data_IF_657835940822
#
_entry.id   IF_657835940822
#
_cell.length_a   1.000
_cell.length_b   1.000
_cell.length_c   1.000
_cell.angle_alpha   90.00
_cell.angle_beta   90.00
_cell.angle_gamma   90.00
#
_symmetry.space_group_name_H-M   'P 1'
#
loop_
_entity.id
_entity.type
_entity.pdbx_description
1 polymer ?
#
# COMPACT_ATOMS: atom_id res chain seq x y z
N UNK A 1 38.40 -5.81 6.35
CA UNK A 1 36.91 -6.02 5.66
C UNK A 1 35.83 -6.01 6.86
N UNK A 2 36.06 -7.02 8.05
CA UNK A 2 34.74 -6.62 9.58
C UNK A 2 34.98 -5.39 10.00
N UNK A 3 36.17 -5.03 10.48
CA UNK A 3 36.30 -3.67 11.10
C UNK A 3 35.65 -2.41 9.90
N UNK A 4 35.46 -2.33 8.93
CA UNK A 4 35.08 -2.04 7.90
C UNK A 4 33.49 -1.52 7.96
N UNK A 5 33.23 -3.17 7.73
CA UNK A 5 31.55 -3.83 7.42
C UNK A 5 31.11 -2.88 9.07
N UNK A 6 31.87 -3.22 10.39
CA UNK A 6 31.53 -2.46 11.89
C UNK A 6 30.93 -0.98 11.58
N UNK A 7 31.80 -0.44 10.49
CA UNK A 7 31.62 1.29 10.62
C UNK A 7 30.65 1.53 10.08
N UNK A 8 29.94 0.72 9.44
CA UNK A 8 28.94 0.91 8.35
C UNK A 8 29.00 0.84 7.38
N UNK A 9 30.20 0.80 6.46
CA UNK A 9 30.41 0.49 5.21
C UNK A 9 30.18 -1.13 4.29
N UNK A 10 29.62 -1.23 3.66
CA UNK A 10 29.26 -1.82 2.12
C UNK A 10 30.93 -2.22 2.04
N UNK A 11 31.57 -3.72 1.69
CA UNK A 11 32.71 -3.75 1.25
C UNK A 11 32.63 -4.65 0.30
N UNK A 12 31.90 -5.38 -0.38
CA UNK A 12 30.87 -6.54 -1.26
C UNK A 12 31.03 -5.77 -2.44
N UNK A 13 31.00 -6.62 -3.79
CA UNK A 13 30.84 -5.81 -4.67
C UNK A 13 29.12 -4.76 -4.80
N UNK A 14 29.52 -3.79 -5.14
CA UNK A 14 28.53 -2.50 -5.73
C UNK A 14 27.00 -3.33 -5.79
N UNK A 15 25.60 -3.72 -5.37
CA UNK A 15 24.29 -4.06 -5.30
C UNK A 15 23.82 -2.93 -7.06
N UNK A 16 23.12 -3.26 -7.50
CA UNK A 16 22.46 -2.57 -8.44
C UNK A 16 21.76 -1.52 -7.97
N UNK A 17 22.06 -0.24 -8.66
CA UNK A 17 21.61 0.81 -8.22
C UNK A 17 22.44 1.66 -7.86
N UNK A 18 23.81 1.10 -6.92
CA UNK A 18 25.05 1.62 -6.40
C UNK A 18 25.94 1.31 -7.36
N UNK A 19 27.08 2.52 -7.13
CA UNK A 19 28.40 2.52 -7.93
C UNK A 19 29.17 2.88 -6.21
N UNK A 20 30.90 2.80 -6.27
CA UNK A 20 31.68 3.27 -5.45
C UNK A 20 31.78 4.20 -6.16
N UNK A 21 32.00 5.38 -5.06
CA UNK A 21 32.96 6.70 -5.17
C UNK A 21 33.74 7.06 -4.16
N UNK A 22 34.76 7.90 -3.97
CA UNK A 22 35.34 8.23 -3.23
C UNK A 22 35.46 9.73 -2.86
N UNK A 23 34.98 9.52 -0.97
CA UNK A 23 34.59 10.80 -0.54
C UNK A 23 35.87 10.85 0.96
N UNK A 24 36.00 11.98 0.56
CA UNK A 24 36.78 13.02 2.09
C UNK A 24 36.51 12.11 3.60
N UNK A 25 37.62 11.90 4.11
CA UNK A 25 37.31 11.21 5.14
C UNK A 25 36.52 9.75 5.04
N UNK A 26 36.29 9.50 4.38
CA UNK A 26 35.51 8.03 4.65
C UNK A 26 35.91 7.03 3.51
N UNK A 27 36.71 7.38 2.40
CA UNK A 27 37.32 6.50 1.49
C UNK A 27 36.30 5.99 0.00
N UNK A 28 36.40 4.82 0.13
CA UNK A 28 35.06 4.53 -0.77
C UNK A 28 33.62 3.76 0.03
N UNK A 29 32.51 5.05 -0.60
CA UNK A 29 31.16 4.72 -0.21
C UNK A 29 30.62 4.43 -1.69
N UNK A 30 29.00 3.75 -1.00
CA UNK A 30 28.12 3.73 -2.33
C UNK A 30 27.56 4.87 -2.55
N UNK A 31 27.58 5.40 -3.82
CA UNK A 31 26.69 6.45 -4.00
C UNK A 31 25.44 5.77 -4.86
N UNK A 32 24.44 6.72 -5.36
CA UNK A 32 23.66 6.74 -6.34
C UNK A 32 24.08 6.38 -7.49
N UNK A 33 23.60 5.01 -8.60
CA UNK A 33 23.84 5.36 -9.85
C UNK A 33 22.44 5.58 -10.61
N UNK A 34 22.77 6.59 -11.04
CA UNK A 34 21.08 7.11 -12.17
C UNK A 34 21.43 6.44 -13.40
N UNK A 35 20.79 6.06 -14.24
CA UNK A 35 19.30 6.32 -13.45
C UNK A 35 18.81 4.86 -12.82
N UNK A 36 19.66 4.05 -12.77
CA UNK A 36 18.88 2.94 -11.69
C UNK A 36 18.62 2.64 -10.72
N UNK A 37 19.33 3.79 -9.87
CA UNK A 37 18.57 4.01 -8.43
C UNK A 37 17.67 4.43 -8.39
N UNK A 38 16.64 5.56 -9.53
CA UNK A 38 15.69 5.89 -9.50
C UNK A 38 15.09 4.82 -9.92
N UNK A 39 14.91 4.15 -10.96
CA UNK A 39 14.01 3.03 -11.03
C UNK A 39 13.95 1.96 -10.41
N UNK A 40 15.09 1.47 -9.27
CA UNK A 40 14.48 0.72 -8.05
C UNK A 40 14.10 1.13 -6.78
N UNK A 41 14.13 2.67 -6.88
CA UNK A 41 13.32 3.42 -5.27
C UNK A 41 11.93 3.27 -6.03
N UNK A 42 11.67 3.76 -7.41
CA UNK A 42 9.78 3.20 -7.82
C UNK A 42 9.40 1.92 -7.46
N UNK A 43 10.22 1.00 -8.04
CA UNK A 43 9.95 -0.73 -7.95
C UNK A 43 9.93 -1.08 -6.71
N UNK A 44 10.92 -0.60 -5.39
CA UNK A 44 10.51 -0.86 -4.27
C UNK A 44 9.72 -0.18 -3.69
N UNK A 45 9.08 0.82 -3.77
CA UNK A 45 8.25 1.97 -2.94
C UNK A 45 6.93 1.32 -3.77
N UNK A 46 6.94 1.20 -5.20
CA UNK A 46 5.54 0.49 -5.83
C UNK A 46 5.38 -1.26 -5.14
N UNK A 47 6.23 -1.82 -4.91
CA UNK A 47 6.02 -2.92 -4.35
C UNK A 47 5.06 -2.73 -3.06
N UNK A 48 5.91 -1.93 -1.90
CA UNK A 48 5.34 -2.11 -0.76
C UNK A 48 4.28 -1.31 -0.49
N UNK A 49 3.66 -0.08 -1.18
CA UNK A 49 2.23 0.40 -1.20
C UNK A 49 1.43 -0.03 -2.07
N UNK A 50 1.96 -1.58 -3.11
CA UNK A 50 0.86 -2.37 -3.47
C UNK A 50 0.40 -1.64 -4.99
N UNK A 51 1.02 -0.86 -5.32
CA UNK A 51 1.07 -0.63 -6.68
C UNK A 51 1.62 -1.79 -7.63
N UNK A 52 2.35 -2.40 -7.19
CA UNK A 52 3.07 -3.81 -7.73
C UNK A 52 2.52 -4.65 -6.58
N UNK A 53 1.48 -5.84 -7.08
CA UNK A 53 0.92 -6.56 -5.91
C UNK A 53 1.60 -8.03 -5.93
N UNK A 54 2.16 -7.75 -7.29
CA UNK A 54 3.49 -9.51 -6.98
C UNK A 54 4.66 -9.11 -7.63
N UNK A 55 5.31 -9.95 -7.42
CA UNK A 55 7.08 -9.98 -7.79
C UNK A 55 7.22 -10.07 -9.04
N UNK A 56 5.86 -10.48 -9.97
CA UNK A 56 6.07 -10.68 -11.49
C UNK A 56 5.55 -9.23 -12.11
N UNK A 57 5.15 -8.43 -11.45
CA UNK A 57 4.81 -7.25 -11.93
C UNK A 57 5.78 -6.15 -11.80
N UNK A 58 6.68 -6.40 -10.47
CA UNK A 58 8.26 -5.63 -10.15
C UNK A 58 9.01 -5.86 -11.56
N UNK A 59 9.03 -7.19 -11.88
CA UNK A 59 10.09 -7.66 -13.47
C UNK A 59 9.73 -7.24 -14.10
N UNK A 60 8.55 -7.01 -14.73
CA UNK A 60 7.64 -6.71 -15.87
C UNK A 60 8.44 -4.83 -15.66
N UNK A 61 7.96 -4.55 -14.45
CA UNK A 61 8.33 -2.78 -14.53
C UNK A 61 9.50 -2.40 -15.12
N UNK A 62 10.29 -3.34 -14.27
CA UNK A 62 11.77 -3.39 -14.84
C UNK A 62 12.45 -3.89 -15.83
N UNK A 63 11.62 -4.92 -16.51
CA UNK A 63 12.19 -5.29 -17.88
C UNK A 63 11.53 -4.20 -18.71
N UNK A 64 10.36 -3.45 -18.93
CA UNK A 64 9.89 -2.04 -19.41
C UNK A 64 11.01 -1.05 -19.73
N UNK A 65 11.70 -0.87 -18.90
CA UNK A 65 12.83 0.21 -18.63
C UNK A 65 14.16 0.18 -19.55
N UNK A 66 14.37 1.17 -19.93
CA UNK A 66 15.74 0.83 -20.93
C UNK A 66 16.99 0.64 -20.54
N UNK A 67 17.21 1.44 -19.49
CA UNK A 67 17.78 1.53 -18.93
C UNK A 67 18.72 0.65 -17.80
N UNK A 68 17.24 -0.23 -17.73
CA UNK A 68 17.96 -1.64 -16.50
C UNK A 68 18.47 -3.12 -17.05
N UNK A 69 19.25 -3.10 -16.44
CA UNK A 69 20.33 -4.43 -16.69
C UNK A 69 19.17 -5.81 -17.08
N UNK A 70 19.48 -5.97 -18.24
CA UNK A 70 18.77 -7.19 -18.20
C UNK A 70 19.84 -8.89 -18.04
N UNK A 71 18.92 -9.54 -16.95
CA UNK A 71 19.98 -11.03 -16.96
C UNK A 71 19.99 -11.96 -18.34
N UNK A 72 18.85 -11.75 -18.88
CA UNK A 72 18.66 -12.99 -19.89
C UNK A 72 18.90 -12.56 -21.38
N UNK A 73 19.68 -13.16 -22.77
CA UNK A 73 19.91 -12.55 -23.46
C UNK A 73 18.20 -12.19 -24.32
N UNK A 74 16.97 -13.01 -24.06
CA UNK A 74 16.05 -12.33 -24.57
C UNK A 74 15.64 -11.44 -24.09
N UNK A 75 16.60 -10.35 -23.34
CA UNK A 75 15.99 -8.88 -22.53
C UNK A 75 14.88 -9.45 -21.14
N UNK A 76 14.82 -10.66 -20.85
CA UNK A 76 14.26 -11.17 -19.09
C UNK A 76 14.89 -10.72 -17.77
N UNK A 77 14.22 -10.69 -17.24
CA UNK A 77 14.83 -10.79 -15.36
C UNK A 77 14.22 -12.03 -15.03
N UNK A 78 15.61 -12.33 -13.99
CA UNK A 78 15.26 -13.93 -13.44
C UNK A 78 14.48 -13.49 -12.27
N UNK A 79 13.07 -14.23 -11.87
CA UNK A 79 12.10 -14.42 -10.74
C UNK A 79 13.19 -14.33 -9.38
N UNK A 80 14.03 -14.97 -9.13
CA UNK A 80 15.59 -15.00 -8.00
C UNK A 80 15.80 -13.39 -7.98
N UNK A 81 16.10 -12.99 -9.27
CA UNK A 81 16.77 -11.79 -9.18
C UNK A 81 15.90 -10.69 -8.48
N UNK A 82 14.66 -10.29 -8.88
CA UNK A 82 13.60 -9.76 -8.51
C UNK A 82 13.33 -9.99 -6.65
N UNK A 83 13.41 -11.35 -6.22
CA UNK A 83 13.41 -11.53 -5.06
C UNK A 83 14.84 -11.10 -4.23
N UNK A 84 15.87 -11.31 -4.92
CA UNK A 84 16.81 -10.98 -4.23
C UNK A 84 16.93 -9.28 -4.10
N UNK A 85 15.98 -8.08 -4.79
CA UNK A 85 16.54 -7.12 -4.63
C UNK A 85 15.08 -6.31 -3.54
N UNK A 86 14.18 -7.41 -3.58
CA UNK A 86 13.44 -6.84 -2.58
C UNK A 86 13.73 -7.49 -1.20
N UNK A 87 14.74 -8.06 -0.92
CA UNK A 87 15.33 -8.85 0.54
C UNK A 87 16.73 -8.28 1.03
N UNK A 88 17.33 -7.25 0.06
CA UNK A 88 18.71 -6.71 0.43
C UNK A 88 18.50 -5.43 1.47
N UNK A 89 18.44 -5.78 2.74
CA UNK A 89 18.66 -4.39 3.42
C UNK A 89 19.14 -3.21 3.79
N UNK A 90 20.68 -3.20 2.21
CA UNK A 90 21.63 -2.28 1.60
C UNK A 90 20.67 -1.33 0.93
N UNK A 91 19.52 -1.33 0.25
CA UNK A 91 18.35 -0.33 -0.35
C UNK A 91 17.68 0.29 1.03
N UNK A 92 17.87 -0.06 2.13
CA UNK A 92 17.06 0.81 3.27
C UNK A 92 18.27 1.50 3.92
N UNK A 93 19.54 1.42 3.50
CA UNK A 93 20.50 2.43 3.80
C UNK A 93 21.25 1.76 5.00
N UNK A 94 20.90 0.58 5.32
CA UNK A 94 21.29 -0.06 6.34
C UNK A 94 22.31 -0.89 5.88
N UNK A 95 23.39 -2.21 6.69
CA UNK A 95 24.03 -3.02 6.94
C UNK A 95 24.13 -3.86 7.81
N UNK A 96 24.04 -5.17 7.05
CA UNK A 96 23.60 -6.84 7.84
C UNK A 96 25.21 -7.48 7.16
N UNK A 97 25.24 -8.00 8.24
CA UNK A 97 26.40 -9.21 7.84
C UNK A 97 26.44 -10.29 9.17
N UNK A 98 25.69 -11.30 8.82
CA UNK A 98 25.00 -11.89 10.28
C UNK A 98 26.61 -13.31 10.18
N UNK A 99 27.02 -13.51 9.16
CA UNK A 99 28.15 -14.13 9.17
C UNK A 99 29.35 -13.83 9.82
N UNK A 100 29.44 -12.47 9.99
CA UNK A 100 30.67 -11.63 10.27
C UNK A 100 30.48 -11.53 11.92
N UNK A 101 29.27 -11.53 12.34
CA UNK A 101 28.83 -10.95 13.75
C UNK A 101 28.56 -9.98 13.76
N UNK A 102 27.90 -9.16 12.20
CA UNK A 102 27.79 -7.57 12.59
C UNK A 102 26.04 -7.62 12.32
N UNK A 103 25.89 -6.99 13.43
CA UNK A 103 23.92 -6.76 13.66
C UNK A 103 24.08 -5.71 12.72
N UNK A 104 22.88 -5.31 12.42
CA UNK A 104 22.22 -4.27 11.43
C UNK A 104 22.68 -3.00 12.55
N UNK A 105 22.90 -2.50 11.24
CA UNK A 105 23.59 -1.29 11.54
C UNK A 105 23.62 0.04 10.54
N UNK A 106 23.18 1.75 10.91
CA UNK A 106 23.09 2.67 10.03
C UNK A 106 24.44 2.31 8.91
N UNK A 107 24.13 2.21 7.78
CA UNK A 107 25.62 2.92 7.01
C UNK A 107 25.48 4.01 6.67
N UNK A 108 26.48 4.02 5.94
CA UNK A 108 27.58 5.71 5.50
C UNK A 108 26.85 5.79 4.20
N UNK A 109 25.86 5.05 3.29
CA UNK A 109 25.73 5.16 1.89
C UNK A 109 24.25 5.44 2.45
N UNK A 110 23.64 6.84 1.37
CA UNK A 110 22.14 7.21 1.46
C UNK A 110 21.53 5.62 0.87
N UNK A 111 20.67 5.08 2.03
CA UNK A 111 19.66 4.32 0.89
C UNK A 111 18.58 5.07 -0.13
N UNK A 112 18.05 4.17 -0.60
CA UNK A 112 17.27 4.33 -1.86
C UNK A 112 15.12 4.20 -1.35
N UNK A 113 15.42 3.78 -0.13
CA UNK A 113 14.13 3.54 0.83
C UNK A 113 14.25 3.43 2.00
N UNK A 114 13.30 3.91 2.81
CA UNK A 114 13.21 4.10 4.28
C UNK A 114 13.32 2.21 4.73
N UNK A 115 14.18 2.19 6.12
CA UNK A 115 13.78 1.15 6.36
C UNK A 115 12.41 0.23 6.53
N UNK A 116 11.09 1.41 7.18
CA UNK A 116 10.23 1.02 7.54
C UNK A 116 9.33 0.25 5.88
N UNK A 117 9.79 1.72 4.85
CA UNK A 117 9.41 0.91 3.75
C UNK A 117 9.97 -0.88 3.26
N UNK A 118 11.08 -1.09 3.79
CA UNK A 118 11.86 -2.40 3.36
C UNK A 118 10.93 -3.25 4.04
N UNK A 119 10.56 -2.93 5.77
CA UNK A 119 9.76 -4.10 6.54
C UNK A 119 8.02 -4.64 5.81
N UNK A 120 7.52 -3.34 5.37
CA UNK A 120 7.02 -3.40 4.40
C UNK A 120 6.65 -4.44 3.82
N UNK A 121 7.67 -4.46 2.57
CA UNK A 121 8.10 -5.07 1.60
C UNK A 121 8.33 -6.80 2.25
N UNK A 122 9.16 -7.11 3.44
CA UNK A 122 8.90 -8.24 4.20
C UNK A 122 7.66 -8.58 4.23
N UNK A 123 7.20 -8.01 5.44
CA UNK A 123 5.26 -8.24 5.94
C UNK A 123 4.81 -9.16 4.44
N UNK A 124 4.74 -8.26 3.17
CA UNK A 124 4.17 -8.73 2.02
C UNK A 124 4.88 -9.75 1.54
N UNK A 125 6.18 -10.09 1.61
CA UNK A 125 6.68 -11.46 0.89
C UNK A 125 6.22 -12.56 2.09
N UNK A 126 6.02 -12.35 3.44
CA UNK A 126 5.61 -13.61 4.23
C UNK A 126 4.28 -13.35 4.11
N UNK A 127 3.43 -12.41 3.92
CA UNK A 127 1.70 -12.80 3.74
C UNK A 127 1.26 -13.43 3.03
N UNK A 128 2.04 -13.18 1.77
CA UNK A 128 1.79 -13.88 -0.11
C UNK A 128 1.19 -15.70 0.22
N UNK A 129 0.05 -16.06 0.61
CA UNK A 129 -0.16 -17.28 -0.16
C UNK A 129 -1.49 -16.88 -1.03
N UNK A 130 -0.35 -16.88 -2.23
CA UNK A 130 -1.18 -16.41 -3.63
C UNK A 130 -1.08 -17.29 -5.09
N UNK A 131 -2.60 -17.98 -5.42
CA UNK A 131 -2.48 -18.63 -6.46
C UNK A 131 -1.48 -18.14 -7.39
N UNK A 132 -1.67 -18.69 -8.73
CA UNK A 132 -0.43 -18.74 -9.80
C UNK A 132 -0.78 -17.39 -10.75
N UNK A 133 -0.08 -16.49 -10.98
CA UNK A 133 -0.21 -15.61 -12.00
C UNK A 133 -0.72 -15.87 -13.24
N UNK A 134 -1.97 -15.37 -13.55
CA UNK A 134 -2.44 -15.70 -15.22
C UNK A 134 -1.79 -14.93 -16.01
N UNK A 135 -2.19 -14.65 -17.22
CA UNK A 135 -1.85 -14.12 -18.44
C UNK A 135 -2.84 -12.52 -17.96
N UNK A 136 -1.94 -11.07 -17.94
CA UNK A 136 -2.83 -10.40 -17.42
C UNK A 136 -3.70 -10.32 -18.32
N UNK A 137 -5.04 -9.89 -18.47
CA UNK A 137 -6.53 -8.96 -18.57
C UNK A 137 -6.79 -8.14 -17.99
N UNK A 138 -6.18 -7.60 -16.62
CA UNK A 138 -6.90 -6.74 -16.24
C UNK A 138 -7.26 -5.42 -16.69
N UNK A 139 -6.13 -5.03 -17.80
CA UNK A 139 -6.36 -3.97 -18.53
C UNK A 139 -7.82 -3.62 -19.24
N UNK A 140 -8.05 -5.31 -20.00
CA UNK A 140 -9.08 -4.98 -20.25
C UNK A 140 -10.45 -5.14 -19.70
N UNK A 141 -10.61 -5.46 -18.74
CA UNK A 141 -11.25 -5.59 -17.52
C UNK A 141 -11.17 -5.26 -16.17
N UNK A 142 -10.85 -3.49 -16.10
CA UNK A 142 -10.93 -2.85 -14.79
C UNK A 142 -11.47 -3.31 -13.67
N UNK A 143 -12.65 -3.63 -13.84
CA UNK A 143 -13.56 -3.73 -12.59
C UNK A 143 -13.27 -4.98 -12.18
N UNK A 144 -12.59 -6.16 -12.96
CA UNK A 144 -12.34 -7.52 -12.31
C UNK A 144 -12.09 -7.80 -10.52
N UNK A 145 -12.38 -8.66 -10.28
CA UNK A 145 -12.05 -8.62 -8.38
C UNK A 145 -12.77 -7.44 -7.75
N UNK A 146 -13.26 -6.13 -8.52
CA UNK A 146 -14.30 -4.87 -7.32
C UNK A 146 -15.47 -5.32 -7.83
N UNK A 147 -16.05 -5.93 -8.56
CA UNK A 147 -17.68 -6.07 -8.60
C UNK A 147 -17.90 -7.76 -7.92
N UNK A 148 -18.30 -7.82 -6.83
CA UNK A 148 -19.24 -9.06 -6.19
C UNK A 148 -20.42 -9.64 -6.94
N UNK A 149 -20.43 -11.07 -6.81
CA UNK A 149 -21.82 -11.45 -7.25
C UNK A 149 -23.20 -11.39 -6.03
N UNK A 150 -23.57 -10.38 -6.18
CA UNK A 150 -25.06 -10.32 -5.62
C UNK A 150 -25.51 -11.77 -4.78
N UNK A 151 -25.50 -12.56 -4.82
CA UNK A 151 -25.87 -14.09 -4.59
C UNK A 151 -24.92 -14.80 -3.85
N UNK A 152 -23.57 -14.74 -3.77
CA UNK A 152 -22.73 -15.49 -3.09
C UNK A 152 -21.92 -14.30 -2.06
N UNK A 153 -21.67 -13.14 -2.44
CA UNK A 153 -20.44 -11.90 -2.03
C UNK A 153 -19.47 -12.37 -2.54
N UNK A 154 -19.06 -13.09 -3.61
CA UNK A 154 -17.60 -13.58 -3.82
C UNK A 154 -17.34 -12.67 -5.14
N UNK A 155 -16.35 -11.80 -5.37
CA UNK A 155 -15.88 -11.11 -6.43
C UNK A 155 -16.08 -12.06 -8.02
N UNK A 156 -16.40 -11.15 -8.46
CA UNK A 156 -16.63 -11.99 -10.15
C UNK A 156 -15.07 -11.52 -10.81
N UNK A 157 -15.04 -12.73 -11.19
CA UNK A 157 -14.06 -12.81 -12.39
C UNK A 157 -14.18 -12.23 -14.07
N UNK A 158 -13.74 -11.91 -14.95
CA UNK A 158 -13.68 -12.18 -16.15
C UNK A 158 -12.99 -12.74 -17.24
N UNK A 159 -13.22 -13.03 -18.59
CA UNK A 159 -13.28 -14.28 -19.56
C UNK A 159 -13.01 -13.36 -20.75
N UNK A 160 -12.49 -13.72 -21.44
CA UNK A 160 -12.83 -13.75 -23.30
C UNK A 160 -13.40 -14.98 -24.24
N UNK A 161 -14.65 -14.93 -24.70
CA UNK A 161 -15.09 -16.40 -24.55
C UNK A 161 -14.95 -16.19 -26.23
N UNK A 162 -15.13 -17.32 -26.89
CA UNK A 162 -14.48 -18.04 -28.58
C UNK A 162 -16.06 -17.20 -29.05
N UNK A 163 -16.47 -16.43 -30.11
CA UNK A 163 -17.62 -16.81 -31.22
C UNK A 163 -16.46 -17.55 -32.26
N UNK A 164 -17.71 -17.12 -33.58
CA UNK A 164 -17.54 -17.65 -35.05
C UNK A 164 -16.54 -17.12 -35.63
N UNK A 165 -16.25 -15.44 -35.30
CA UNK A 165 -15.34 -14.35 -35.75
C UNK A 165 -14.69 -13.84 -35.01
N UNK A 166 -15.43 -14.17 -34.10
CA UNK A 166 -14.32 -12.63 -32.85
C UNK A 166 -14.63 -13.10 -31.53
N UNK A 167 -13.78 -12.84 -30.35
CA UNK A 167 -14.07 -13.04 -29.26
C UNK A 167 -14.66 -11.88 -28.28
N UNK A 168 -15.87 -12.42 -27.27
CA UNK A 168 -16.78 -11.65 -26.98
C UNK A 168 -15.94 -11.40 -25.15
N UNK A 169 -16.15 -10.28 -24.61
CA UNK A 169 -15.63 -10.02 -23.61
C UNK A 169 -16.98 -10.16 -22.08
N UNK A 170 -16.93 -10.75 -21.28
CA UNK A 170 -17.89 -11.32 -20.11
C UNK A 170 -17.22 -11.29 -18.52
N UNK A 171 -17.72 -10.74 -17.95
CA UNK A 171 -18.02 -10.81 -16.29
C UNK A 171 -18.47 -12.34 -15.56
N UNK A 172 -18.01 -12.66 -15.06
CA UNK A 172 -18.67 -14.20 -14.14
C UNK A 172 -18.40 -14.54 -12.89
N UNK A 173 -19.26 -15.78 -12.25
CA UNK A 173 -19.01 -16.09 -10.76
C UNK A 173 -18.16 -17.40 -10.90
N UNK A 174 -17.50 -17.32 -10.09
CA UNK A 174 -16.15 -18.23 -10.22
C UNK A 174 -16.68 -19.28 -9.57
N UNK A 175 -17.22 -19.13 -8.32
CA UNK A 175 -17.87 -19.67 -7.27
C UNK A 175 -18.72 -20.92 -7.85
N UNK A 176 -18.30 -22.49 -7.40
CA UNK A 176 -18.93 -23.44 -7.79
C UNK A 176 -20.08 -23.68 -6.80
N UNK A 177 -21.43 -24.12 -6.78
CA UNK A 177 -22.67 -24.00 -5.90
C UNK A 177 -23.40 -22.94 -6.12
N UNK A 178 -22.85 -21.80 -6.41
CA UNK A 178 -23.82 -20.58 -6.61
C UNK A 178 -24.61 -20.32 -7.65
N UNK A 179 -25.97 -19.63 -7.59
CA UNK A 179 -26.88 -19.70 -8.58
C UNK A 179 -26.17 -19.08 -9.98
N UNK A 180 -25.40 -17.98 -9.45
CA UNK A 180 -24.75 -17.60 -10.95
C UNK A 180 -23.47 -18.01 -11.36
N UNK A 181 -23.21 -19.18 -10.81
CA UNK A 181 -22.22 -19.91 -11.18
C UNK A 181 -21.90 -19.50 -12.78
N UNK A 182 -20.47 -19.20 -13.25
CA UNK A 182 -20.24 -19.13 -14.65
C UNK A 182 -21.11 -18.91 -15.59
N UNK A 183 -22.57 -17.74 -15.25
CA UNK A 183 -23.38 -17.33 -16.22
C UNK A 183 -23.00 -16.17 -16.34
N UNK A 184 -22.50 -15.92 -17.57
CA UNK A 184 -22.20 -14.38 -18.45
C UNK A 184 -22.45 -13.45 -18.44
N UNK A 185 -22.18 -12.31 -18.04
CA UNK A 185 -22.80 -11.01 -17.64
C UNK A 185 -21.87 -10.04 -18.84
N UNK A 186 -22.52 -9.36 -20.05
CA UNK A 186 -21.33 -8.82 -21.11
C UNK A 186 -20.72 -7.55 -20.50
N UNK A 187 -19.54 -7.92 -21.00
CA UNK A 187 -18.78 -6.66 -20.07
C UNK A 187 -19.29 -5.34 -20.46
N UNK A 188 -19.52 -4.61 -21.87
CA UNK A 188 -19.75 -3.56 -22.39
C UNK A 188 -21.53 -3.05 -21.18
N UNK A 189 -22.06 -3.77 -21.08
CA UNK A 189 -23.35 -3.24 -19.96
C UNK A 189 -23.34 -3.60 -18.69
N UNK A 190 -22.17 -3.99 -18.01
CA UNK A 190 -21.61 -4.01 -16.69
C UNK A 190 -21.06 -3.21 -16.56
N UNK A 191 -19.81 -2.53 -17.58
CA UNK A 191 -19.12 -1.54 -17.23
C UNK A 191 -20.00 -0.04 -18.04
N UNK A 192 -20.78 0.07 -18.77
CA UNK A 192 -21.62 0.69 -18.82
C UNK A 192 -22.25 1.13 -17.56
N UNK A 193 -23.24 0.54 -17.07
CA UNK A 193 -23.93 0.55 -15.80
C UNK A 193 -22.75 1.21 -14.65
N UNK A 194 -21.78 1.12 -14.77
CA UNK A 194 -20.93 1.31 -13.76
C UNK A 194 -19.97 3.15 -13.84
N UNK A 195 -20.10 3.12 -15.43
CA UNK A 195 -19.78 4.23 -15.85
C UNK A 195 -20.82 5.73 -15.54
N UNK A 196 -22.12 5.25 -15.70
CA UNK A 196 -23.30 5.96 -15.58
C UNK A 196 -23.33 5.95 -13.60
N UNK A 197 -23.20 4.87 -13.02
CA UNK A 197 -23.08 5.29 -11.28
C UNK A 197 -22.32 6.75 -11.13
N UNK A 198 -20.76 6.70 -11.86
CA UNK A 198 -19.64 7.32 -12.00
C UNK A 198 -19.80 9.01 -12.05
N UNK A 199 -20.50 9.12 -13.20
CA UNK A 199 -21.22 10.46 -13.92
C UNK A 199 -22.61 10.61 -13.21
N UNK A 200 -22.89 10.33 -12.10
CA UNK A 200 -24.10 10.89 -11.11
C UNK A 200 -23.37 11.36 -9.79
N UNK A 201 -22.27 10.31 -9.46
CA UNK A 201 -21.16 11.07 -8.44
C UNK A 201 -20.82 12.49 -8.22
N UNK A 202 -20.98 13.32 -9.11
CA UNK A 202 -20.47 14.60 -9.37
C UNK A 202 -21.31 15.53 -8.59
N UNK A 203 -20.39 16.21 -7.72
CA UNK A 203 -21.13 17.54 -6.49
C UNK A 203 -21.84 18.59 -6.84
N UNK A 204 -22.44 19.19 -6.90
CA UNK A 204 -23.11 20.60 -7.14
C UNK A 204 -22.13 21.77 -6.56
N UNK A 205 -22.01 22.96 -6.84
CA UNK A 205 -21.57 24.07 -6.66
C UNK A 205 -21.54 24.69 -4.82
N UNK A 206 -22.93 24.56 -4.52
CA UNK A 206 -22.95 25.20 -3.09
C UNK A 206 -22.51 23.96 -2.52
N UNK A 207 -21.90 22.75 -2.58
CA UNK A 207 -21.74 21.73 -1.72
C UNK A 207 -19.99 21.90 -1.59
N UNK A 208 -18.88 22.57 -2.07
CA UNK A 208 -17.98 22.24 -2.27
C UNK A 208 -17.28 23.02 -0.71
N UNK A 209 -18.19 24.80 -0.22
CA UNK A 209 -18.09 24.87 0.66
C UNK A 209 -17.62 24.21 2.30
N UNK A 210 -19.15 22.90 2.21
CA UNK A 210 -18.90 22.26 3.15
C UNK A 210 -17.85 20.81 2.97
N UNK A 211 -17.59 20.49 1.74
CA UNK A 211 -16.36 19.23 1.52
C UNK A 211 -15.13 20.10 2.41
N UNK A 212 -14.95 21.96 2.24
CA UNK A 212 -14.02 22.21 2.50
C UNK A 212 -13.46 22.33 3.91
N UNK A 213 -14.95 22.71 4.83
CA UNK A 213 -15.25 22.27 6.16
C UNK A 213 -14.86 20.99 6.92
N UNK A 214 -15.46 20.26 6.16
CA UNK A 214 -15.25 18.61 6.39
C UNK A 214 -13.49 18.39 6.32
N UNK A 215 -13.01 18.56 4.80
CA UNK A 215 -11.62 18.21 4.79
C UNK A 215 -10.42 19.00 5.79
N UNK A 216 -10.95 20.30 6.49
CA UNK A 216 -10.38 21.10 7.61
C UNK A 216 -10.48 19.81 8.87
N UNK A 217 -11.40 19.72 9.34
CA UNK A 217 -11.56 18.89 10.46
C UNK A 217 -11.03 18.11 10.91
N UNK A 218 -10.94 17.02 9.22
CA UNK A 218 -10.08 15.70 9.13
C UNK A 218 -8.90 15.88 8.95
N UNK A 219 -8.34 17.55 8.47
CA UNK A 219 -6.94 17.51 8.88
C UNK A 219 -6.35 18.39 9.86
N UNK A 220 -6.83 18.34 10.77
CA UNK A 220 -6.57 19.38 12.40
C UNK A 220 -6.80 17.82 12.71
N UNK A 221 -7.58 17.01 13.12
CA UNK A 221 -8.16 15.59 13.59
C UNK A 221 -6.67 14.95 13.25
N UNK A 222 -6.14 14.81 11.78
CA UNK A 222 -5.00 14.37 11.73
C UNK A 222 -3.58 14.90 12.04
N UNK A 223 -3.50 16.12 12.01
CA UNK A 223 -2.22 16.60 12.77
C UNK A 223 -2.11 15.92 14.04
N UNK A 224 -3.57 16.57 15.15
CA UNK A 224 -3.36 16.00 16.10
C UNK A 224 -2.96 14.83 16.56
N UNK A 225 -3.56 13.63 15.65
CA UNK A 225 -3.26 11.83 15.68
C UNK A 225 -1.69 11.73 15.54
N UNK A 226 -1.21 12.58 14.91
CA UNK A 226 0.20 12.49 14.11
C UNK A 226 0.94 13.15 15.37
N UNK A 227 1.24 14.04 16.13
CA UNK A 227 1.18 14.35 17.41
C UNK A 227 1.77 14.04 18.46
N UNK A 228 0.50 13.34 18.79
CA UNK A 228 0.03 11.88 19.69
C UNK A 228 0.77 10.58 19.39
N UNK A 229 0.71 10.27 18.30
CA UNK A 229 1.52 9.08 17.67
C UNK A 229 3.45 9.33 18.11
N UNK A 230 4.05 10.57 17.25
CA UNK A 230 4.99 10.76 17.70
C UNK A 230 5.33 11.12 19.22
N UNK A 231 4.76 11.58 19.98
CA UNK A 231 5.09 11.55 21.54
C UNK A 231 5.00 9.84 22.02
N UNK A 232 4.04 8.80 21.63
CA UNK A 232 3.95 7.80 21.92
C UNK A 232 5.48 7.06 21.06
N UNK A 233 5.77 7.45 20.18
CA UNK A 233 6.81 6.84 19.95
C UNK A 233 7.86 7.37 20.55
N UNK A 234 8.33 9.20 20.69
CA UNK A 234 9.42 9.57 21.22
C UNK A 234 9.38 8.39 23.04
N UNK A 235 8.30 7.82 24.09
CA UNK A 235 8.33 6.95 24.54
C UNK A 235 8.86 5.88 25.03
N UNK A 236 8.05 5.69 23.19
CA UNK A 236 8.88 3.64 22.83
C UNK A 236 10.43 3.90 22.77
N UNK A 237 10.82 4.76 22.32
CA UNK A 237 12.32 4.97 22.41
C UNK A 237 13.13 4.70 23.39
N UNK A 238 12.53 6.13 24.28
CA UNK A 238 13.48 5.80 26.07
C UNK A 238 13.23 4.66 26.53
N UNK A 239 12.24 4.11 26.79
CA UNK A 239 11.88 2.64 26.81
C UNK A 239 12.64 1.68 26.61
N UNK A 240 13.14 1.44 24.88
CA UNK A 240 13.89 1.07 24.51
C UNK A 240 15.23 0.95 24.55
N UNK A 241 15.85 2.23 24.45
CA UNK A 241 16.83 2.21 25.14
C UNK A 241 17.13 1.86 26.46
N UNK A 242 16.48 2.27 27.25
CA UNK A 242 16.35 1.50 28.73
C UNK A 242 16.56 0.06 29.01
N UNK A 243 16.05 -0.70 27.94
CA UNK A 243 16.03 -1.64 27.94
C UNK A 243 17.65 -2.40 27.20
N UNK A 244 17.92 -1.48 26.50
CA UNK A 244 18.82 -2.17 25.44
C UNK A 244 20.49 -1.51 26.62
N UNK A 245 20.45 -0.88 27.54
CA UNK A 245 21.35 -0.22 28.58
C UNK A 245 20.99 -1.38 29.50
N UNK A 246 20.06 -2.09 30.13
CA UNK A 246 20.18 -2.83 30.71
C UNK A 246 20.96 -4.49 30.30
N UNK A 247 20.46 -4.61 29.44
CA UNK A 247 20.89 -5.61 28.70
C UNK A 247 22.07 -5.74 28.58
N UNK A 248 22.59 -4.60 28.17
CA UNK A 248 24.17 -4.47 27.86
C UNK A 248 24.98 -4.60 29.37
N UNK A 249 24.60 -4.16 30.41
CA UNK A 249 25.44 -3.69 31.86
C UNK A 249 25.44 -5.85 32.22
N UNK A 250 23.70 -6.39 31.79
CA UNK A 250 24.43 -7.79 32.39
C UNK A 250 25.24 -8.65 31.70
N UNK A 251 25.10 -8.14 29.92
CA UNK A 251 26.47 -9.03 29.07
C UNK A 251 27.89 -8.16 29.67
N UNK A 252 28.27 -7.74 30.23
CA UNK A 252 29.32 -7.27 30.79
C UNK A 252 29.90 -8.23 31.94
N UNK A 253 28.69 -8.92 32.91
CA UNK A 253 28.67 -9.25 34.18
C UNK A 253 28.76 -10.94 34.04
N UNK A 254 28.12 -11.27 32.59
CA UNK A 254 27.81 -12.53 32.16
C UNK A 254 29.15 -13.32 32.07
N UNK A 255 29.57 -14.12 32.70
CA UNK A 255 30.61 -15.44 31.79
C UNK A 255 29.83 -16.66 31.10
N UNK A 256 28.77 -16.13 31.05
CA UNK A 256 28.29 -17.98 29.99
C UNK A 256 28.26 -17.31 28.91
N UNK A 257 28.85 -18.27 27.54
CA UNK A 257 28.55 -17.67 26.22
C UNK A 257 27.48 -17.85 25.60
N UNK A 258 26.73 -19.18 26.42
CA UNK A 258 25.08 -19.17 25.35
C UNK A 258 24.23 -17.77 25.91
N UNK A 259 24.02 -17.29 27.18
CA UNK A 259 23.52 -15.96 27.53
C UNK A 259 24.26 -14.74 26.94
N UNK A 260 25.00 -14.61 26.54
CA UNK A 260 25.89 -13.73 25.70
C UNK A 260 24.88 -13.62 24.88
N UNK A 261 25.34 -14.56 24.09
CA UNK A 261 24.80 -15.29 22.80
C UNK A 261 22.81 -14.70 22.50
N UNK A 262 22.68 -14.94 23.53
CA UNK A 262 20.69 -14.98 23.59
C UNK A 262 20.75 -13.14 23.76
N UNK A 263 21.41 -12.41 24.69
CA UNK A 263 21.61 -11.19 25.21
C UNK A 263 22.04 -10.36 23.36
N UNK A 264 23.09 -10.52 23.13
CA UNK A 264 23.52 -9.86 21.48
C UNK A 264 22.19 -9.67 21.01
N UNK A 265 21.66 -11.29 20.76
CA UNK A 265 20.41 -11.76 19.40
C UNK A 265 19.00 -10.29 19.90
N UNK A 266 18.91 -10.84 21.87
CA UNK A 266 17.65 -9.48 22.09
C UNK A 266 17.98 -7.94 21.75
N UNK A 267 19.58 -7.51 22.16
CA UNK A 267 20.11 -6.40 21.75
C UNK A 267 19.30 -5.86 20.38
N UNK A 268 20.29 -6.75 19.71
CA UNK A 268 19.86 -6.70 17.49
C UNK A 268 18.08 -6.53 18.04
N UNK A 269 17.31 -7.30 18.00
CA UNK A 269 16.19 -6.60 18.07
C UNK A 269 15.65 -5.72 18.74
N UNK A 270 16.10 -4.98 19.16
CA UNK A 270 15.21 -3.90 20.02
C UNK A 270 16.27 -2.69 19.51
N UNK A 271 17.51 -2.75 19.05
CA UNK A 271 18.19 -1.31 18.22
C UNK A 271 17.37 -1.72 17.25
N UNK A 272 16.84 -2.62 16.32
CA UNK A 272 15.96 -2.46 14.87
C UNK A 272 14.48 -1.99 15.17
N UNK A 273 14.05 -2.25 16.37
CA UNK A 273 12.90 -1.55 16.97
C UNK A 273 12.80 -0.11 17.33
N UNK A 274 14.23 0.24 17.44
CA UNK A 274 14.13 1.64 18.17
C UNK A 274 14.75 2.22 16.30
N UNK A 275 15.31 2.04 15.77
CA UNK A 275 15.66 2.77 14.51
C UNK A 275 14.37 2.82 13.42
N UNK A 276 13.52 1.41 13.64
CA UNK A 276 12.04 1.71 13.34
C UNK A 276 11.23 2.92 13.87
N UNK A 277 11.09 3.02 14.94
CA UNK A 277 10.09 4.13 15.73
C UNK A 277 11.35 5.63 15.67
N UNK A 278 12.37 5.63 15.08
CA UNK A 278 12.90 6.91 14.99
C UNK A 278 12.60 7.54 13.39
N UNK A 279 12.50 6.32 12.79
CA UNK A 279 12.23 6.51 11.36
C UNK A 279 10.83 7.02 10.76
N UNK A 280 10.12 6.22 11.50
CA UNK A 280 8.90 6.96 11.85
C UNK A 280 7.98 8.33 12.39
N UNK A 281 8.81 8.57 13.51
CA UNK A 281 8.84 9.68 13.76
C UNK A 281 9.35 11.27 12.50
N UNK A 282 10.19 10.37 11.68
CA UNK A 282 10.70 11.83 10.45
C UNK A 282 9.43 11.56 9.44
N UNK A 283 9.20 10.25 9.60
CA UNK A 283 8.19 10.13 8.03
C UNK A 283 7.03 10.78 8.81
N UNK A 284 6.35 10.92 9.86
CA UNK A 284 5.07 11.33 10.53
C UNK A 284 5.16 12.91 10.69
N UNK A 285 6.84 13.38 10.74
CA UNK A 285 6.99 15.29 11.18
C UNK A 285 6.58 15.56 9.27
N UNK A 286 6.78 14.81 8.15
CA UNK A 286 6.87 15.51 6.97
C UNK A 286 5.54 15.65 6.59
N UNK A 287 4.63 16.51 6.73
CA UNK A 287 3.62 16.41 5.27
C UNK A 287 4.21 16.72 4.02
N UNK A 288 3.65 15.69 3.41
CA UNK A 288 4.35 16.25 1.55
C UNK A 288 3.54 17.18 1.12
N UNK A 289 2.63 17.70 1.49
CA UNK A 289 1.35 18.38 0.58
C UNK A 289 1.14 19.78 2.40
N UNK A 290 0.97 20.83 1.25
CA UNK A 290 0.08 22.28 2.52
C UNK A 290 -1.48 21.24 2.36
N UNK A 291 -2.23 21.93 3.51
CA UNK A 291 -3.48 21.53 3.61
C UNK A 291 -4.43 21.87 2.07
N UNK A 292 -4.12 23.38 1.35
CA UNK A 292 -4.52 23.79 0.36
C UNK A 292 -3.93 22.60 -0.76
N UNK A 293 -2.84 22.55 -1.15
CA UNK A 293 -2.18 21.36 -2.24
C UNK A 293 -3.52 20.21 -1.94
N UNK A 294 -3.26 19.62 -0.70
CA UNK A 294 -4.00 18.29 -0.50
C UNK A 294 -5.26 18.48 -0.93
N UNK A 295 -6.05 19.24 -0.56
CA UNK A 295 -7.49 19.84 -0.80
C UNK A 295 -7.92 19.67 -2.09
N UNK A 296 -6.99 20.67 -2.87
CA UNK A 296 -7.02 21.17 -4.69
C UNK A 296 -7.01 19.47 -5.25
N UNK A 297 -5.93 18.80 -4.91
CA UNK A 297 -5.66 17.24 -5.29
C UNK A 297 -7.15 16.51 -4.98
N UNK A 298 -7.38 16.81 -3.76
CA UNK A 298 -8.76 15.90 -3.06
C UNK A 298 -9.76 16.28 -4.38
N UNK A 299 -10.45 17.86 -4.30
CA UNK A 299 -11.42 18.49 -4.92
C UNK A 299 -11.71 17.61 -6.24
N UNK A 300 -10.34 17.97 -7.17
CA UNK A 300 -9.85 17.80 -8.97
C UNK A 300 -10.12 16.45 -8.38
N UNK A 301 -10.36 15.53 -7.76
CA UNK A 301 -10.85 14.11 -7.67
C UNK A 301 -12.21 14.15 -7.52
N UNK A 302 -12.75 14.79 -6.59
CA UNK A 302 -13.97 14.42 -6.09
C UNK A 302 -15.24 15.23 -7.53
N UNK A 303 -14.45 16.29 -7.68
CA UNK A 303 -15.24 17.40 -8.66
C UNK A 303 -15.22 16.37 -9.73
N UNK A 304 -15.06 15.38 -10.81
CA UNK A 304 -15.45 14.30 -11.69
C UNK A 304 -14.74 13.42 -11.59
N UNK A 305 -15.13 12.35 -10.63
CA UNK A 305 -14.60 10.72 -11.11
C UNK A 305 -14.59 9.95 -12.35
N UNK A 306 -15.71 10.60 -13.17
CA UNK A 306 -15.59 9.49 -14.34
C UNK A 306 -15.23 10.31 -15.21
N UNK A 307 -14.64 11.38 -15.69
CA UNK A 307 -13.52 12.33 -16.43
C UNK A 307 -12.09 11.72 -16.32
N UNK A 308 -12.11 11.29 -14.86
CA UNK A 308 -10.56 10.86 -14.35
C UNK A 308 -10.69 8.91 -15.09
N UNK A 309 -11.51 8.75 -14.82
CA UNK A 309 -12.27 7.14 -15.16
C UNK A 309 -12.01 6.49 -17.07
N UNK A 310 -12.39 7.80 -17.46
CA UNK A 310 -12.30 7.92 -18.81
C UNK A 310 -11.00 7.98 -19.37
N UNK A 311 -10.49 8.91 -18.86
CA UNK A 311 -8.95 8.80 -19.59
C UNK A 311 -7.84 8.47 -18.78
N UNK A 312 -8.13 7.91 -17.58
CA UNK A 312 -6.78 7.27 -16.84
C UNK A 312 -6.27 5.50 -17.65
N UNK A 313 -5.22 5.28 -17.28
CA UNK A 313 -4.72 4.03 -17.45
C UNK A 313 -5.40 3.32 -16.51
N UNK A 314 -5.06 1.45 -16.20
CA UNK A 314 -5.55 0.75 -15.52
C UNK A 314 -5.18 1.11 -13.99
N UNK A 315 -4.17 1.91 -13.75
CA UNK A 315 -3.76 2.15 -12.65
C UNK A 315 -4.52 3.35 -11.82
N UNK A 316 -4.85 4.57 -12.76
CA UNK A 316 -5.68 5.51 -12.71
C UNK A 316 -7.55 5.39 -11.75
N UNK A 317 -7.60 4.10 -13.04
CA UNK A 317 -9.07 3.45 -13.25
C UNK A 317 -9.16 3.08 -11.47
N UNK A 318 -8.43 1.98 -11.06
CA UNK A 318 -7.85 1.31 -9.80
C UNK A 318 -8.20 2.31 -8.40
N UNK A 319 -7.38 3.59 -8.96
CA UNK A 319 -7.31 4.17 -8.01
C UNK A 319 -8.68 5.17 -7.72
N UNK A 320 -9.63 5.16 -9.04
CA UNK A 320 -10.94 5.87 -8.71
C UNK A 320 -11.77 5.19 -7.72
N UNK A 321 -11.61 3.15 -8.32
CA UNK A 321 -12.68 2.31 -7.44
C UNK A 321 -12.03 2.42 -5.86
N UNK A 322 -10.41 3.03 -5.64
CA UNK A 322 -10.35 2.62 -4.39
C UNK A 322 -11.24 4.18 -3.75
N UNK A 323 -11.16 5.01 -4.29
CA UNK A 323 -11.11 6.60 -3.61
C UNK A 323 -13.24 6.74 -3.61
N UNK A 324 -13.56 6.20 -4.34
CA UNK A 324 -15.15 6.44 -4.56
C UNK A 324 -15.86 5.58 -3.99
N UNK A 325 -15.44 4.25 -3.49
CA UNK A 325 -16.35 3.22 -3.27
C UNK A 325 -15.58 3.04 -1.72
N UNK A 326 -16.40 2.74 -0.24
CA UNK A 326 -15.63 1.95 0.78
C UNK A 326 -15.84 0.70 0.70
N UNK A 327 -16.69 -0.06 -0.19
CA UNK A 327 -16.62 -1.70 -0.33
C UNK A 327 -17.24 -1.50 -1.86
N UNK A 328 -16.53 -3.17 -2.31
CA UNK A 328 -16.67 -4.09 -4.17
C UNK A 328 -18.16 -3.77 -4.12
N UNK A 329 -18.74 -3.53 -5.31
CA UNK A 329 -19.76 -3.10 -5.43
C UNK A 329 -20.86 -4.51 -6.02
N UNK A 330 -21.32 -5.05 -5.42
CA UNK A 330 -22.69 -5.82 -5.06
C UNK A 330 -23.22 -5.94 -6.72
N UNK A 331 -23.39 -6.66 -7.95
CA UNK A 331 -24.02 -6.84 -9.07
C UNK A 331 -24.57 -7.95 -9.16
N UNK A 332 -25.99 -7.79 -9.55
CA UNK A 332 -27.12 -8.72 -9.97
C UNK A 332 -27.26 -8.71 -11.09
N UNK A 333 -26.96 -10.17 -11.56
CA UNK A 333 -27.41 -10.00 -12.97
C UNK A 333 -28.82 -9.34 -13.77
N UNK A 334 -29.83 -10.17 -13.07
CA UNK A 334 -30.89 -9.74 -13.23
C UNK A 334 -31.20 -8.35 -13.13
N UNK A 335 -30.79 -7.81 -11.90
CA UNK A 335 -31.07 -6.31 -11.72
C UNK A 335 -30.45 -5.21 -11.77
N UNK A 336 -29.24 -5.63 -12.32
CA UNK A 336 -27.88 -4.59 -12.52
C UNK A 336 -27.23 -4.41 -11.02
N UNK A 337 -26.73 -3.36 -11.36
CA UNK A 337 -25.82 -2.76 -10.12
C UNK A 337 -26.67 -2.59 -9.19
N UNK A 338 -26.28 -2.58 -7.44
CA UNK A 338 -27.22 -2.47 -6.53
C UNK A 338 -26.09 -1.45 -5.38
N UNK A 339 -26.61 -1.15 -4.90
CA UNK A 339 -26.91 0.09 -4.10
C UNK A 339 -25.18 0.17 -3.11
N UNK A 340 -24.39 1.27 -4.00
CA UNK A 340 -23.09 0.86 -3.69
C UNK A 340 -22.66 1.98 -2.11
N UNK A 341 -21.95 0.94 -1.74
CA UNK A 341 -21.14 1.84 -0.33
C UNK A 341 -20.17 2.54 -0.80
N UNK A 342 -20.90 4.23 -0.98
CA UNK A 342 -19.98 5.02 -1.60
C UNK A 342 -18.68 5.42 -0.17
N UNK A 343 -17.65 5.99 -0.83
CA UNK A 343 -16.69 6.77 0.41
C UNK A 343 -17.48 7.81 1.26
N UNK A 344 -16.76 7.99 2.16
CA UNK A 344 -17.75 9.08 3.24
C UNK A 344 -17.68 10.11 2.57
N UNK A 345 -16.79 10.89 1.39
CA UNK A 345 -17.00 12.10 0.85
C UNK A 345 -17.89 11.94 0.27
N UNK A 346 -18.46 10.78 -0.46
CA UNK A 346 -19.59 10.75 -1.49
C UNK A 346 -21.16 10.79 -1.08
N UNK A 347 -21.19 9.43 0.32
CA UNK A 347 -22.34 9.57 1.56
C UNK A 347 -22.30 10.65 2.28
N UNK A 348 -21.28 11.70 2.96
CA UNK A 348 -22.04 12.71 3.20
C UNK A 348 -22.88 13.69 2.21
N UNK A 349 -22.19 13.88 0.71
CA UNK A 349 -22.79 14.74 0.20
C UNK A 349 -24.04 14.09 -0.32
N UNK A 350 -24.52 12.80 -0.48
CA UNK A 350 -25.91 12.43 -0.63
C UNK A 350 -26.93 12.48 0.28
N UNK A 351 -26.20 12.76 1.58
CA UNK A 351 -27.14 12.52 2.54
C UNK A 351 -28.10 14.44 2.63
N UNK A 352 -27.44 15.37 1.73
CA UNK A 352 -27.35 16.78 1.58
C UNK A 352 -28.83 16.73 0.58
N UNK A 353 -28.40 15.99 -0.53
CA UNK A 353 -29.21 16.07 -1.98
C UNK A 353 -30.35 15.61 -1.90
N UNK A 354 -31.21 14.89 -0.45
CA UNK A 354 -32.80 14.44 -0.22
C UNK A 354 -33.34 15.37 -0.30
N UNK A 355 -34.47 15.93 -0.91
CA UNK A 355 -35.68 16.31 -0.58
C UNK A 355 -36.44 15.59 0.63
N UNK A 356 -36.75 16.11 1.52
CA UNK A 356 -37.56 15.71 2.95
C UNK A 356 -38.46 14.50 2.50
N UNK A 357 -37.71 13.38 2.48
CA UNK A 357 -38.45 11.86 2.60
C UNK A 357 -39.14 12.18 3.90
N UNK A 358 -40.53 11.80 3.94
CA UNK A 358 -41.51 11.66 4.90
C UNK A 358 -40.70 10.64 5.49
N UNK A 359 -40.28 10.18 6.62
CA UNK A 359 -40.01 9.10 7.60
C UNK A 359 -41.45 8.31 7.82
N UNK A 360 -41.33 6.94 6.85
CA UNK A 360 -42.69 5.68 7.24
C UNK A 360 -42.42 5.58 8.77
N UNK A 361 -43.57 5.43 9.36
CA UNK A 361 -43.46 5.64 10.92
C UNK A 361 -43.36 3.53 10.95
N UNK A 362 -42.29 3.41 11.81
CA UNK A 362 -42.35 1.31 11.93
C UNK A 362 -43.19 1.91 13.15
N UNK A 363 -44.17 0.43 12.41
CA UNK A 363 -45.26 0.15 13.80
C UNK A 363 -44.18 -1.24 14.21
N UNK A 364 -44.21 -0.90 15.65
CA UNK A 364 -43.18 -1.77 17.42
C UNK A 364 -42.32 -2.86 16.94
N UNK A 365 -41.14 -2.33 17.34
CA UNK A 365 -40.94 -3.63 18.75
C UNK A 365 -39.52 -4.20 18.68
N UNK A 366 -38.77 -3.44 19.09
CA UNK A 366 -37.30 -4.24 20.49
C UNK A 366 -36.29 -3.94 19.82
N UNK A 367 -35.32 -3.22 20.21
CA UNK A 367 -33.99 -3.76 20.17
C UNK A 367 -32.93 -3.02 19.11
N UNK A 368 -31.80 -2.44 19.72
CA UNK A 368 -30.68 -2.69 21.12
C UNK A 368 -30.04 -1.71 20.93
N UNK A 369 -29.41 -1.25 21.66
CA UNK A 369 -28.03 -0.13 22.38
C UNK A 369 -26.44 -0.88 21.82
N UNK A 370 -26.80 -1.96 20.84
CA UNK A 370 -25.69 -2.21 20.21
C UNK A 370 -24.99 -1.82 19.01
N UNK A 371 -25.58 -0.94 18.46
CA UNK A 371 -25.49 0.04 17.15
C UNK A 371 -24.18 0.85 17.51
N UNK A 372 -24.60 1.59 18.62
CA UNK A 372 -23.33 2.47 19.31
C UNK A 372 -21.88 2.49 19.13
N UNK A 373 -21.76 0.75 19.23
CA UNK A 373 -20.86 0.37 19.82
C UNK A 373 -20.06 -0.67 18.44
N UNK A 374 -20.76 -0.75 17.53
CA UNK A 374 -20.05 -1.18 16.71
C UNK A 374 -19.92 0.31 15.61
N UNK A 375 -20.31 1.40 15.67
CA UNK A 375 -19.66 2.60 14.91
C UNK A 375 -18.12 2.64 15.44
N UNK A 376 -17.78 2.60 16.95
CA UNK A 376 -16.71 3.03 17.29
C UNK A 376 -15.57 2.08 16.76
N UNK A 377 -15.80 0.83 16.47
CA UNK A 377 -14.98 -0.13 15.72
C UNK A 377 -14.66 -0.39 14.43
N UNK A 378 -15.64 0.40 13.31
CA UNK A 378 -15.58 1.04 12.00
C UNK A 378 -14.27 1.84 12.05
N UNK A 379 -13.74 3.01 13.06
CA UNK A 379 -13.59 3.41 13.04
C UNK A 379 -11.82 3.73 13.25
N UNK A 380 -11.51 2.34 14.21
CA UNK A 380 -10.50 1.83 13.84
C UNK A 380 -10.06 1.04 12.54
N UNK A 381 -10.69 1.50 11.69
CA UNK A 381 -10.20 0.21 10.46
C UNK A 381 -10.00 1.15 9.13
N UNK A 382 -10.89 2.43 9.18
CA UNK A 382 -10.72 2.92 7.95
C UNK A 382 -10.22 4.36 8.40
N UNK A 383 -9.16 4.40 9.80
CA UNK A 383 -8.42 5.49 9.38
C UNK A 383 -6.41 4.95 9.19
N UNK A 384 -6.47 3.34 9.23
CA UNK A 384 -4.97 2.63 8.83
C UNK A 384 -5.30 2.74 7.70
N UNK A 385 -6.48 3.00 6.62
CA UNK A 385 -6.59 3.30 4.96
C UNK A 385 -5.92 4.48 4.36
N UNK A 386 -6.18 5.22 5.35
CA UNK A 386 -5.44 6.86 4.65
C UNK A 386 -4.77 7.09 5.25
N UNK A 387 -3.98 6.36 5.51
CA UNK A 387 -2.23 6.41 5.85
C UNK A 387 -1.29 6.48 5.26
N UNK A 388 -1.61 5.77 3.81
CA UNK A 388 -0.57 5.16 2.87
C UNK A 388 -1.01 5.89 1.64
N UNK A 389 -1.41 7.18 0.86
CA UNK A 389 -1.93 7.82 0.23
C UNK A 389 -0.51 8.71 0.07
#
# INVERSE_FOLDING_TARGET
MRARTQNGYWVFQAPVGYRYDRTGGHGKILVRDEPKASILQEALEGYASGRFETQVEVKRFLERQPSWPKDLPNGEIRNQRVYELLTRVIYAGYVEVPNWGVSLREGKHEGLISLATFEKIQDRLQSTAKAPARKDISADFPLRGFVLCNDCGKPLTACWSKGKNQKYPYYLCPTKGCESYRKSIKRDRLEGEFEELLSRLEPSRGLFELVRAMFRDAWDMRAGQASEAVAGLKSSIRTLDKQIDQLLDRIVETGNASVVRAYEKKVAKLEREKALAEESIVDIGKPRHTFEESFEHALKFLSSPWKIWKNADIIGRKTVLRLAFSQPLPYCRKEGLRTPDLAFPFKALAGISTPKSEMAHPRDGVGSLLDQRLARKSWKFQALNISMG
#
